data_IF_903696801227
#
_entry.id   IF_903696801227
#
_cell.length_a   1.000
_cell.length_b   1.000
_cell.length_c   1.000
_cell.angle_alpha   90.00
_cell.angle_beta   90.00
_cell.angle_gamma   90.00
#
_symmetry.space_group_name_H-M   'P 1'
#
loop_
_entity.id
_entity.type
_entity.pdbx_description
1 polymer ?
#
# COMPACT_ATOMS: atom_id res chain seq x y z
N UNK A 1 6.15 19.45 -13.92
CA UNK A 1 5.92 18.29 -14.49
C UNK A 1 4.44 17.82 -15.18
N UNK A 2 4.36 17.80 -16.83
CA UNK A 2 3.21 17.44 -17.63
C UNK A 2 2.48 15.84 -16.68
N UNK A 3 1.52 15.78 -16.25
CA UNK A 3 0.54 14.96 -15.67
C UNK A 3 0.54 13.81 -16.72
N UNK A 4 1.37 13.00 -16.57
CA UNK A 4 1.33 11.47 -17.28
C UNK A 4 0.95 10.74 -15.81
N UNK A 5 -0.23 10.57 -15.92
CA UNK A 5 -1.19 9.43 -15.44
C UNK A 5 -0.53 7.72 -15.61
N UNK A 6 -0.65 7.42 -14.34
CA UNK A 6 0.24 5.84 -14.13
C UNK A 6 -0.74 5.01 -15.15
N UNK A 7 -0.31 4.82 -16.29
CA UNK A 7 -1.18 3.88 -17.53
C UNK A 7 -1.43 2.74 -17.39
N UNK A 8 -1.01 2.43 -15.97
CA UNK A 8 -1.32 0.43 -15.68
C UNK A 8 -2.27 0.55 -15.05
N UNK A 9 -2.24 1.35 -14.38
CA UNK A 9 -4.33 1.40 -13.76
C UNK A 9 -5.11 2.66 -13.81
N UNK A 10 -6.32 2.33 -13.52
CA UNK A 10 -7.24 3.32 -13.99
C UNK A 10 -6.94 4.68 -13.30
N UNK A 11 -7.69 5.70 -13.81
CA UNK A 11 -7.60 7.06 -13.80
C UNK A 11 -7.87 7.28 -12.34
N UNK A 12 -9.04 6.96 -11.74
CA UNK A 12 -8.80 7.05 -10.19
C UNK A 12 -8.06 6.41 -9.74
N UNK A 13 -7.12 5.27 -9.59
CA UNK A 13 -6.32 4.61 -8.65
C UNK A 13 -5.16 5.55 -9.16
N UNK A 14 -4.73 6.03 -9.99
CA UNK A 14 -3.43 7.06 -10.45
C UNK A 14 -3.66 8.22 -9.87
N UNK A 15 -4.69 9.11 -10.25
CA UNK A 15 -5.23 10.13 -9.26
C UNK A 15 -4.50 10.08 -7.81
N UNK A 16 -5.41 8.91 -7.13
CA UNK A 16 -5.05 8.71 -6.03
C UNK A 16 -3.95 8.42 -5.24
N UNK A 17 -2.96 7.45 -6.30
CA UNK A 17 -1.47 7.16 -5.84
C UNK A 17 -0.18 8.60 -6.06
N UNK A 18 -0.30 9.58 -7.07
CA UNK A 18 -0.35 10.60 -7.42
C UNK A 18 -0.36 11.61 -6.08
N UNK A 19 -1.70 12.23 -5.51
CA UNK A 19 -2.46 12.65 -4.67
C UNK A 19 -1.34 12.48 -3.23
N UNK A 20 -1.46 11.38 -3.16
CA UNK A 20 -0.70 10.57 -1.91
C UNK A 20 1.09 10.76 -1.66
N UNK A 21 1.40 10.76 -3.25
CA UNK A 21 3.01 10.72 -3.10
C UNK A 21 3.24 12.19 -2.95
N UNK A 22 2.50 13.02 -3.51
CA UNK A 22 2.39 14.48 -3.54
C UNK A 22 2.34 15.15 -2.24
N UNK A 23 1.61 14.43 -1.22
CA UNK A 23 1.50 14.90 0.06
C UNK A 23 2.43 14.35 1.20
N UNK A 24 3.02 13.08 0.72
CA UNK A 24 4.11 12.78 1.53
C UNK A 24 5.72 13.11 0.86
N UNK A 25 5.50 13.65 -0.21
CA UNK A 25 6.66 14.80 -1.01
C UNK A 25 7.08 15.89 0.11
N UNK A 26 5.81 16.90 0.74
CA UNK A 26 5.64 17.74 0.99
C UNK A 26 5.47 17.49 2.72
N UNK A 27 5.23 15.93 3.24
CA UNK A 27 5.01 15.95 4.68
C UNK A 27 3.34 15.96 5.08
N UNK A 28 2.44 16.03 4.25
CA UNK A 28 1.19 16.73 4.81
C UNK A 28 0.31 15.68 4.57
N UNK A 29 -0.86 15.69 5.63
CA UNK A 29 -1.69 14.38 5.90
C UNK A 29 -0.98 13.21 6.20
N UNK A 30 -0.30 13.53 7.32
CA UNK A 30 1.06 12.61 7.77
C UNK A 30 0.16 12.36 9.05
N UNK A 31 0.21 11.12 9.91
CA UNK A 31 -0.56 10.39 10.54
C UNK A 31 0.21 10.80 11.94
N UNK A 32 -0.51 11.01 13.18
CA UNK A 32 0.15 11.69 14.41
C UNK A 32 0.70 10.85 15.04
N UNK A 33 1.17 9.80 15.51
CA UNK A 33 2.58 9.11 15.49
C UNK A 33 3.31 9.04 15.11
N UNK A 34 3.55 9.38 13.56
CA UNK A 34 4.70 9.01 12.34
C UNK A 34 5.39 10.37 12.80
N UNK A 35 6.96 10.25 12.21
CA UNK A 35 8.10 11.34 12.24
C UNK A 35 7.34 12.22 11.05
N UNK A 36 7.18 13.49 11.57
CA UNK A 36 6.22 14.66 10.67
C UNK A 36 7.71 15.41 10.05
N UNK A 37 7.32 15.36 8.36
CA UNK A 37 7.91 16.13 7.19
C UNK A 37 8.05 15.25 6.14
N UNK A 38 8.86 15.85 4.94
CA UNK A 38 8.75 15.11 3.75
C UNK A 38 9.56 13.78 3.72
N UNK A 39 8.95 12.85 3.10
CA UNK A 39 9.73 11.37 2.84
C UNK A 39 10.68 12.07 1.59
N UNK A 40 12.05 10.87 2.15
CA UNK A 40 13.25 10.96 0.75
C UNK A 40 12.39 10.35 -0.49
N UNK A 41 12.91 10.33 -1.41
CA UNK A 41 12.68 9.87 -2.59
C UNK A 41 12.21 8.35 -3.12
N UNK A 42 13.81 7.83 -2.47
CA UNK A 42 13.87 6.72 -2.30
C UNK A 42 12.74 5.94 -2.03
N UNK A 43 11.97 6.26 -0.28
CA UNK A 43 10.71 5.78 0.43
C UNK A 43 9.66 6.12 -0.96
N UNK A 44 9.51 7.30 -1.25
CA UNK A 44 8.50 7.65 -2.23
C UNK A 44 8.33 6.80 -3.51
N UNK A 45 9.65 6.25 -4.49
CA UNK A 45 9.36 5.57 -5.21
C UNK A 45 8.64 3.68 -4.80
N UNK A 46 9.34 3.81 -3.62
CA UNK A 46 9.24 2.34 -3.02
C UNK A 46 7.40 1.96 -2.40
N UNK A 47 7.49 3.44 -2.34
CA UNK A 47 5.60 3.00 -1.92
C UNK A 47 5.32 2.95 -3.17
N UNK A 48 5.23 4.31 -4.04
CA UNK A 48 4.71 4.12 -5.26
C UNK A 48 4.63 2.60 -6.00
N UNK A 49 5.46 2.34 -6.27
CA UNK A 49 6.02 0.84 -6.77
C UNK A 49 4.98 -0.15 -6.16
N UNK A 50 5.09 -0.60 -5.13
CA UNK A 50 4.06 -1.04 -3.89
C UNK A 50 2.70 -0.83 -4.48
N UNK A 51 2.09 0.41 -4.18
CA UNK A 51 1.14 0.77 -4.77
C UNK A 51 0.20 0.19 -5.91
N UNK A 52 1.15 0.87 -6.98
CA UNK A 52 0.48 0.02 -8.33
C UNK A 52 0.54 -1.24 -8.42
N UNK A 53 1.76 -1.92 -7.60
CA UNK A 53 1.50 -3.61 -7.89
C UNK A 53 0.20 -4.10 -7.35
N UNK A 54 -0.32 -3.51 -6.01
CA UNK A 54 -1.65 -3.77 -5.33
C UNK A 54 -2.90 -3.08 -5.71
N UNK A 55 -2.94 -2.05 -6.42
CA UNK A 55 -4.18 -1.27 -7.61
C UNK A 55 -3.87 -2.67 -9.20
N UNK A 56 -3.24 -3.02 -9.49
CA UNK A 56 -3.30 -4.33 -10.68
C UNK A 56 -3.48 -5.17 -9.84
N UNK A 57 -2.98 -5.88 -8.82
CA UNK A 57 -3.53 -7.16 -8.80
C UNK A 57 -5.28 -7.10 -8.27
N UNK A 58 -5.84 -5.89 -7.56
CA UNK A 58 -6.89 -5.67 -6.98
C UNK A 58 -7.79 -5.56 -8.35
N UNK A 59 -7.52 -4.74 -9.15
CA UNK A 59 -8.13 -5.29 -10.67
C UNK A 59 -7.92 -6.27 -11.35
N UNK A 60 -6.96 -7.50 -11.21
CA UNK A 60 -7.12 -8.30 -11.82
C UNK A 60 -8.09 -9.59 -10.79
N UNK A 61 -7.71 -9.74 -9.74
CA UNK A 61 -8.54 -10.94 -9.02
C UNK A 61 -9.72 -10.56 -8.41
N UNK A 62 -10.11 -9.34 -8.71
CA UNK A 62 -11.57 -8.73 -7.95
C UNK A 62 -12.11 -7.75 -8.62
N UNK A 63 -11.60 -7.54 -10.07
CA UNK A 63 -12.23 -6.25 -10.95
C UNK A 63 -12.75 -4.89 -10.45
N UNK A 64 -11.80 -4.71 -9.48
CA UNK A 64 -11.69 -3.57 -8.98
C UNK A 64 -11.15 -2.46 -9.52
N UNK A 65 -11.57 -1.71 -10.39
CA UNK A 65 -10.97 -0.05 -10.83
C UNK A 65 -10.74 1.21 -9.82
N UNK A 66 -11.33 1.00 -8.63
CA UNK A 66 -11.84 2.21 -7.88
C UNK A 66 -11.18 1.40 -6.49
N UNK A 67 -10.10 1.60 -6.28
CA UNK A 67 -9.34 1.41 -4.89
C UNK A 67 -11.10 1.61 -3.44
N UNK A 68 -11.17 2.57 -3.79
CA UNK A 68 -12.11 3.53 -2.69
C UNK A 68 -13.33 2.50 -2.24
N UNK A 69 -13.74 1.22 -3.44
CA UNK A 69 -14.77 0.48 -3.17
C UNK A 69 -14.76 -0.90 -2.44
N UNK A 70 -13.02 -0.81 -2.23
CA UNK A 70 -12.36 -2.49 -1.55
C UNK A 70 -12.86 -2.65 -0.29
N UNK A 71 -13.47 -3.64 0.06
CA UNK A 71 -14.23 -4.19 0.65
C UNK A 71 -13.00 -4.48 2.10
N UNK A 72 -13.68 -4.55 3.17
CA UNK A 72 -12.55 -5.73 4.34
C UNK A 72 -12.22 -7.08 4.06
N UNK A 73 -13.29 -7.72 3.92
CA UNK A 73 -13.01 -9.38 3.53
C UNK A 73 -11.95 -9.33 2.07
N UNK A 74 -12.39 -8.55 1.35
CA UNK A 74 -11.33 -8.87 -0.14
C UNK A 74 -10.13 -8.55 0.29
N UNK A 75 -9.71 -7.18 1.11
CA UNK A 75 -8.59 -7.20 1.57
C UNK A 75 -7.80 -8.35 2.41
N UNK A 76 -8.55 -8.79 3.74
CA UNK A 76 -8.27 -9.94 4.61
C UNK A 76 -7.62 -11.02 3.57
N UNK A 77 -8.55 -11.41 2.50
CA UNK A 77 -8.47 -12.59 1.84
C UNK A 77 -7.41 -12.29 0.86
N UNK A 78 -6.93 -10.87 0.42
CA UNK A 78 -5.53 -10.83 -0.55
C UNK A 78 -4.63 -10.72 0.30
N UNK A 79 -5.07 -10.33 1.52
CA UNK A 79 -3.39 -10.30 2.01
C UNK A 79 -2.80 -11.87 2.71
N UNK A 80 -4.06 -12.46 3.10
CA UNK A 80 -3.74 -14.03 3.42
C UNK A 80 -3.80 -14.51 2.49
N UNK A 81 -4.10 -14.50 1.36
CA UNK A 81 -3.87 -15.70 0.04
C UNK A 81 -2.23 -15.29 -0.43
N UNK A 82 -1.82 -13.80 -0.08
CA UNK A 82 -0.44 -13.22 -0.28
C UNK A 82 0.77 -14.01 0.56
N UNK A 83 0.33 -13.95 2.14
CA UNK A 83 1.04 -14.96 2.83
C UNK A 83 1.10 -16.22 2.84
N UNK A 84 0.42 -16.81 2.43
CA UNK A 84 -0.10 -17.97 2.11
C UNK A 84 0.50 -18.53 0.63
N UNK A 85 1.31 -17.84 -0.10
CA UNK A 85 1.86 -18.04 -1.32
C UNK A 85 0.40 -18.32 -2.03
N UNK A 86 0.16 -17.99 -2.39
CA UNK A 86 -1.35 -18.28 -3.53
C UNK A 86 -0.95 -17.28 -4.36
N UNK A 87 -0.88 -15.87 -4.20
CA UNK A 87 -0.68 -14.69 -5.12
C UNK A 87 0.94 -15.01 -4.70
N UNK A 88 1.90 -15.52 -6.08
CA UNK A 88 2.83 -15.67 -6.31
C UNK A 88 3.71 -14.21 -7.37
N UNK A 89 5.12 -14.21 -6.59
CA UNK A 89 5.92 -13.25 -7.49
C UNK A 89 5.71 -13.69 -8.79
N UNK A 90 6.35 -12.72 -10.15
CA UNK A 90 6.28 -12.57 -11.51
C UNK A 90 7.58 -14.40 -11.40
N UNK A 91 8.38 -14.47 -10.55
CA UNK A 91 9.18 -15.64 -10.83
C UNK A 91 8.13 -16.86 -10.21
N UNK A 92 7.61 -16.78 -9.97
CA UNK A 92 6.94 -17.61 -9.08
C UNK A 92 7.02 -18.07 -7.70
N UNK A 93 8.07 -17.31 -7.35
CA UNK A 93 8.16 -17.68 -5.71
C UNK A 93 7.28 -17.21 -5.08
N UNK A 94 7.26 -17.05 -3.65
CA UNK A 94 7.01 -16.56 -2.38
C UNK A 94 7.15 -15.28 -2.07
N UNK A 95 6.06 -14.62 -1.66
CA UNK A 95 6.71 -13.27 -1.33
C UNK A 95 6.85 -13.12 0.35
N UNK A 96 8.31 -12.84 0.37
CA UNK A 96 8.44 -12.83 1.71
C UNK A 96 8.70 -11.44 2.32
N UNK A 97 8.01 -10.58 2.19
CA UNK A 97 7.70 -9.16 2.25
C UNK A 97 6.46 -8.77 2.42
N UNK A 98 5.45 -9.57 2.57
CA UNK A 98 4.08 -9.27 2.33
C UNK A 98 3.93 -8.29 3.30
N UNK A 99 4.38 -8.45 4.21
CA UNK A 99 4.33 -7.31 5.99
C UNK A 99 4.46 -5.78 4.66
N UNK A 100 5.44 -6.05 4.08
CA UNK A 100 5.93 -4.71 3.81
C UNK A 100 5.00 -3.89 2.89
N UNK A 101 4.01 -4.78 1.82
CA UNK A 101 2.87 -4.46 1.33
C UNK A 101 1.50 -4.02 1.94
N UNK A 102 1.41 -4.98 3.61
CA UNK A 102 0.77 -4.08 4.37
C UNK A 102 0.59 -3.29 4.73
N UNK A 103 2.04 -2.64 5.16
CA UNK A 103 2.46 -1.30 6.17
C UNK A 103 2.03 -0.50 5.07
N UNK A 104 2.19 -0.36 3.80
CA UNK A 104 2.34 0.47 2.70
C UNK A 104 0.91 1.06 1.98
N UNK A 105 0.08 -0.26 2.19
CA UNK A 105 -1.59 -0.20 2.30
C UNK A 105 -2.19 0.76 3.26
N UNK A 106 -1.85 0.33 4.85
CA UNK A 106 -2.29 0.98 5.79
C UNK A 106 -1.73 1.93 6.05
N UNK A 107 -1.05 2.58 6.07
CA UNK A 107 -0.35 4.23 5.57
C UNK A 107 -1.15 4.68 4.26
N UNK A 108 -1.44 4.02 2.78
CA UNK A 108 -2.53 4.75 2.31
C UNK A 108 -3.76 5.05 2.48
N UNK A 109 -4.07 4.24 3.57
CA UNK A 109 -5.61 3.99 3.61
C UNK A 109 -5.77 4.97 4.73
N UNK A 110 -4.56 5.31 5.61
CA UNK A 110 -4.81 6.63 6.70
C UNK A 110 -4.69 7.72 6.07
N UNK A 111 -4.02 7.88 5.01
CA UNK A 111 -3.76 8.98 4.53
C UNK A 111 -4.69 9.51 3.66
N UNK A 112 -5.66 8.38 3.14
CA UNK A 112 -7.15 8.79 2.45
C UNK A 112 -8.21 8.89 3.16
N UNK A 113 -8.10 8.43 4.60
CA UNK A 113 -9.06 8.68 5.80
C UNK A 113 -9.18 10.40 6.22
N UNK A 114 -8.03 10.65 6.38
CA UNK A 114 -7.48 11.55 6.64
C UNK A 114 -8.03 13.24 5.64
N UNK A 115 -7.38 12.84 4.51
CA UNK A 115 -7.75 14.28 3.61
C UNK A 115 -9.19 14.27 3.10
N UNK A 116 -10.11 12.42 2.80
CA UNK A 116 -11.62 12.92 3.30
C UNK A 116 -11.78 13.54 4.36
N UNK A 117 -11.48 13.36 5.28
CA UNK A 117 -12.09 13.92 6.70
C UNK A 117 -12.04 15.73 6.29
N UNK A 118 -10.78 16.08 5.50
CA UNK A 118 -10.70 17.46 5.30
C UNK A 118 -11.98 17.67 4.31
N UNK A 119 -12.09 16.94 3.72
CA UNK A 119 -13.37 17.62 2.70
C UNK A 119 -14.77 17.21 3.18
N UNK A 120 -14.89 16.97 4.39
CA UNK A 120 -15.87 17.18 5.05
C UNK A 120 -16.74 15.27 5.03
N UNK A 121 -15.92 14.26 4.63
CA UNK A 121 -16.20 13.08 4.38
C UNK A 121 -15.66 11.66 5.10
N UNK A 122 -16.71 11.19 5.68
CA UNK A 122 -16.21 10.65 6.97
C UNK A 122 -15.97 8.81 6.74
N UNK A 123 -14.89 8.36 6.34
CA UNK A 123 -14.33 7.36 5.33
C UNK A 123 -14.04 6.12 6.97
N UNK A 124 -14.54 4.80 7.10
CA UNK A 124 -14.39 3.69 7.81
C UNK A 124 -12.58 3.39 7.52
N UNK A 125 -12.07 3.03 8.69
CA UNK A 125 -10.67 2.41 8.73
C UNK A 125 -11.03 0.27 8.55
N UNK A 126 -11.23 -0.08 6.91
CA UNK A 126 -11.65 -1.29 6.53
C UNK A 126 -9.99 -2.06 6.87
N UNK A 127 -8.80 -1.59 7.38
CA UNK A 127 -7.18 -1.56 7.35
C UNK A 127 -6.95 -2.25 8.77
N UNK A 128 -7.73 -1.48 9.83
CA UNK A 128 -7.84 -2.23 11.15
C UNK A 128 -7.06 -3.48 11.84
N UNK A 129 -7.54 -4.34 10.97
CA UNK A 129 -7.50 -5.64 11.81
C UNK A 129 -6.66 -6.55 10.49
N UNK A 130 -5.75 -5.54 9.70
CA UNK A 130 -4.79 -6.43 8.69
C UNK A 130 -3.41 -7.04 10.15
N UNK A 131 -3.46 -8.00 9.88
CA UNK A 131 -2.34 -8.65 10.47
C UNK A 131 -1.21 -8.32 9.53
N UNK A 132 -0.16 -7.98 10.25
CA UNK A 132 0.99 -7.32 10.06
C UNK A 132 2.25 -7.80 10.38
N UNK A 133 2.09 -9.17 11.91
CA UNK A 133 3.17 -10.12 12.20
C UNK A 133 4.23 -10.34 11.03
N UNK A 134 4.96 -10.32 11.64
CA UNK A 134 6.26 -11.10 10.93
C UNK A 134 6.82 -12.61 11.35
N UNK A 135 6.84 -13.77 10.86
CA UNK A 135 7.43 -15.17 12.35
C UNK A 135 8.93 -14.84 12.20
N UNK A 136 9.85 -14.67 13.39
CA UNK A 136 10.73 -14.47 13.28
C UNK A 136 11.24 -15.15 12.36
N UNK A 137 12.94 -14.39 12.07
CA UNK A 137 13.47 -15.20 11.03
C UNK A 137 14.35 -16.39 11.83
N UNK A 138 14.56 -17.20 10.79
CA UNK A 138 15.12 -18.22 11.51
C UNK A 138 16.34 -17.64 11.83
N UNK A 139 17.35 -17.76 12.93
CA UNK A 139 18.40 -17.55 13.05
C UNK A 139 20.02 -17.52 11.94
N UNK A 140 20.47 -16.42 11.61
CA UNK A 140 20.94 -15.82 10.31
C UNK A 140 22.33 -15.58 11.37
N UNK A 141 23.14 -16.65 11.82
CA UNK A 141 24.55 -16.66 11.55
C UNK A 141 25.22 -15.43 11.25
N UNK A 142 26.03 -14.25 11.90
CA UNK A 142 27.11 -13.87 11.29
C UNK A 142 28.11 -15.05 11.24
N UNK A 143 28.45 -15.35 10.13
CA UNK A 143 29.43 -15.77 10.05
C UNK A 143 30.68 -15.47 9.65
N UNK A 144 31.15 -15.10 10.43
CA UNK A 144 32.44 -14.43 10.53
C UNK A 144 33.48 -15.21 9.74
N UNK A 145 33.86 -15.15 8.54
CA UNK A 145 34.97 -15.48 7.95
C UNK A 145 36.04 -14.57 7.48
#
# INVERSE_FOLDING_TARGET
>A
MKKKGISEISKVNSDLILAYIRDMEVGRNITLGTKKGPRGFNRLISVRTRLVYLMKKFKEIYNIDDITKVKEEQLHSFFTDMRNGVIKREDGGNYKSFVDFIKTFKAFWHWYIKSSRKEGNAIIDITSDLDNSREKPEWVYLTEE
#
